data_IF_895982754898
#
_entry.id   IF_895982754898
#
_cell.length_a   1.000
_cell.length_b   1.000
_cell.length_c   1.000
_cell.angle_alpha   90.00
_cell.angle_beta   90.00
_cell.angle_gamma   90.00
#
_symmetry.space_group_name_H-M   'P 1'
#
loop_
_entity.id
_entity.type
_entity.pdbx_description
1 polymer ?
#
# COMPACT_ATOMS: atom_id res chain seq x y z
N UNK A 1 16.89 24.71 12.55
CA UNK A 1 17.04 23.04 11.88
C UNK A 1 17.26 22.05 12.87
N UNK A 2 16.57 21.31 12.75
CA UNK A 2 16.78 19.98 13.55
C UNK A 2 17.78 18.85 12.87
N UNK A 3 18.19 18.43 13.55
CA UNK A 3 19.61 17.24 12.74
C UNK A 3 18.98 16.90 11.63
N UNK A 4 19.49 16.55 10.31
CA UNK A 4 19.02 16.31 9.47
C UNK A 4 19.53 14.66 8.93
N UNK A 5 18.66 13.58 9.90
CA UNK A 5 18.92 12.51 9.98
C UNK A 5 19.33 11.92 8.24
N UNK A 6 20.25 11.73 8.46
CA UNK A 6 20.47 11.00 6.69
C UNK A 6 19.57 9.64 6.60
N UNK A 7 19.17 9.57 5.59
CA UNK A 7 18.10 8.21 5.13
C UNK A 7 18.69 7.23 5.37
N UNK A 8 18.67 6.30 6.22
CA UNK A 8 19.15 4.87 6.11
C UNK A 8 19.32 3.89 4.88
N UNK A 9 20.75 3.85 5.16
CA UNK A 9 21.28 3.39 3.77
C UNK A 9 20.46 1.98 2.60
N UNK A 10 20.37 2.20 1.65
CA UNK A 10 19.99 0.65 0.89
C UNK A 10 20.76 -0.48 1.41
N UNK A 11 20.92 -1.90 1.10
CA UNK A 11 21.15 -2.72 0.85
C UNK A 11 21.49 -3.33 -0.78
N UNK A 12 21.89 -4.21 -0.83
CA UNK A 12 21.61 -4.56 -2.32
C UNK A 12 20.93 -5.24 -2.98
N UNK A 13 19.68 -5.80 -2.07
CA UNK A 13 18.55 -6.57 -2.69
C UNK A 13 17.47 -5.71 -3.65
N UNK A 14 17.59 -6.59 -5.35
CA UNK A 14 16.67 -6.63 -6.01
C UNK A 14 15.21 -6.81 -5.74
N UNK A 15 14.41 -5.79 -5.24
CA UNK A 15 12.78 -5.72 -5.94
C UNK A 15 12.62 -6.78 -6.75
N UNK A 16 13.10 -6.03 -7.72
CA UNK A 16 12.10 -6.89 -9.00
C UNK A 16 12.80 -8.14 -9.04
N UNK A 17 14.08 -8.51 -8.44
CA UNK A 17 13.85 -10.05 -8.56
C UNK A 17 13.41 -10.84 -7.19
N UNK A 18 12.85 -10.03 -6.56
CA UNK A 18 11.99 -10.80 -5.16
C UNK A 18 10.61 -10.24 -6.02
N UNK A 19 10.08 -9.70 -6.31
CA UNK A 19 8.76 -9.55 -7.11
C UNK A 19 8.59 -9.65 -8.72
N UNK A 20 8.82 -11.57 -8.67
CA UNK A 20 8.89 -11.79 -10.09
C UNK A 20 7.35 -11.51 -10.81
N UNK A 21 7.57 -11.97 -12.26
CA UNK A 21 6.48 -11.85 -12.75
C UNK A 21 5.50 -13.37 -11.84
N UNK A 22 5.98 -14.70 -11.16
CA UNK A 22 5.65 -15.53 -11.06
C UNK A 22 4.83 -14.86 -9.93
N UNK A 23 5.22 -14.62 -8.70
CA UNK A 23 5.11 -14.03 -7.56
C UNK A 23 3.80 -12.92 -7.90
N UNK A 24 4.10 -11.87 -8.90
CA UNK A 24 2.68 -10.54 -8.91
C UNK A 24 1.67 -11.42 -9.55
N UNK A 25 2.00 -12.12 -10.53
CA UNK A 25 0.80 -12.76 -11.06
C UNK A 25 0.07 -13.79 -10.23
N UNK A 26 0.74 -14.87 -9.49
CA UNK A 26 -0.05 -15.33 -8.65
C UNK A 26 -0.79 -14.70 -7.69
N UNK A 27 -0.36 -13.63 -7.63
CA UNK A 27 -1.31 -12.62 -6.47
C UNK A 27 -2.82 -12.74 -7.39
N UNK A 28 -2.40 -11.84 -8.35
CA UNK A 28 -2.87 -11.70 -9.61
C UNK A 28 -4.61 -12.39 -9.81
N UNK A 29 -3.93 -13.88 -10.45
CA UNK A 29 -4.63 -14.85 -10.63
C UNK A 29 -5.42 -15.48 -9.91
N UNK A 30 -5.64 -15.26 -8.39
CA UNK A 30 -7.19 -15.41 -7.58
C UNK A 30 -7.59 -14.70 -7.45
N UNK A 31 -8.00 -13.51 -8.71
CA UNK A 31 -8.92 -12.87 -8.75
C UNK A 31 -9.85 -13.57 -9.78
N UNK A 32 -11.01 -13.40 -10.00
CA UNK A 32 -11.81 -13.58 -10.80
C UNK A 32 -11.50 -13.10 -12.47
N UNK A 33 -11.57 -13.83 -13.50
CA UNK A 33 -11.08 -12.95 -14.87
C UNK A 33 -11.63 -11.48 -15.10
N UNK A 34 -13.35 -11.33 -14.69
CA UNK A 34 -13.85 -10.35 -15.21
C UNK A 34 -13.47 -9.12 -14.80
N UNK A 35 -12.77 -9.45 -13.46
CA UNK A 35 -12.45 -8.55 -11.99
C UNK A 35 -11.41 -6.98 -13.19
N UNK A 36 -11.94 -5.54 -12.99
CA UNK A 36 -11.38 -5.05 -13.45
C UNK A 36 -9.87 -4.08 -13.15
N UNK A 37 -9.13 -4.60 -12.20
CA UNK A 37 -7.97 -4.50 -12.09
C UNK A 37 -7.21 -5.25 -12.62
N UNK A 38 -7.74 -6.49 -13.35
CA UNK A 38 -6.54 -7.42 -13.74
C UNK A 38 -5.62 -6.63 -15.00
N UNK A 39 -6.00 -5.89 -15.79
CA UNK A 39 -5.73 -5.36 -16.35
C UNK A 39 -4.75 -4.30 -16.30
N UNK A 40 -5.35 -3.85 -15.51
CA UNK A 40 -4.95 -2.35 -14.52
C UNK A 40 -3.44 -2.20 -13.59
N UNK A 41 -3.74 -3.23 -13.19
CA UNK A 41 -2.30 -3.85 -12.24
C UNK A 41 -1.65 -4.61 -12.78
N UNK A 42 -0.47 -4.47 -13.40
CA UNK A 42 0.98 -4.45 -13.71
C UNK A 42 2.06 -4.87 -13.31
N UNK A 43 2.99 -5.87 -13.23
CA UNK A 43 4.37 -5.61 -12.42
C UNK A 43 5.19 -4.57 -12.94
N UNK A 44 4.99 -4.21 -14.35
CA UNK A 44 5.67 -3.30 -14.87
C UNK A 44 5.74 -2.02 -14.22
N UNK A 45 4.23 -1.31 -14.13
CA UNK A 45 3.50 -0.74 -13.51
C UNK A 45 4.22 0.15 -12.03
N UNK A 46 4.06 -1.37 -11.35
CA UNK A 46 4.55 -1.37 -10.07
C UNK A 46 6.36 -1.45 -9.96
N UNK A 47 7.27 -2.03 -11.15
CA UNK A 47 8.35 -1.28 -10.91
C UNK A 47 8.93 0.05 -11.49
N UNK A 48 8.02 0.38 -12.41
CA UNK A 48 8.20 1.85 -12.71
C UNK A 48 7.63 2.91 -11.38
N UNK A 49 6.81 2.80 -10.69
CA UNK A 49 6.48 3.41 -9.81
C UNK A 49 7.44 3.20 -9.06
N UNK A 50 7.96 2.38 -8.46
CA UNK A 50 9.13 1.20 -7.32
C UNK A 50 10.78 3.00 -7.88
N UNK A 51 10.53 3.22 -8.94
CA UNK A 51 11.57 3.62 -9.13
C UNK A 51 12.06 4.99 -8.47
N UNK A 52 10.65 5.74 -7.61
CA UNK A 52 10.61 6.69 -6.97
C UNK A 52 11.10 6.49 -5.38
N UNK A 53 10.97 5.18 -5.50
CA UNK A 53 10.56 4.82 -3.91
C UNK A 53 11.95 3.90 -3.51
N UNK A 54 13.34 4.12 -3.68
CA UNK A 54 14.32 3.46 -3.91
C UNK A 54 14.49 2.75 -2.37
N UNK A 55 14.06 3.36 -1.27
CA UNK A 55 14.15 2.26 0.09
C UNK A 55 13.42 1.34 0.39
N UNK A 56 11.99 1.49 -0.10
CA UNK A 56 11.30 0.18 -0.04
C UNK A 56 11.63 -1.35 -0.34
N UNK A 57 11.68 -1.51 0.30
CA UNK A 57 12.09 -3.27 0.33
C UNK A 57 13.99 -3.68 0.29
N UNK A 58 14.47 -2.65 0.96
CA UNK A 58 15.92 -2.13 0.91
C UNK A 58 16.70 -1.46 1.92
N UNK A 59 15.81 -1.43 2.92
CA UNK A 59 16.34 -1.18 4.18
C UNK A 59 16.57 -2.36 5.22
N UNK A 60 17.46 -2.27 6.06
CA UNK A 60 17.77 -3.64 6.50
C UNK A 60 18.60 -4.94 6.54
N UNK A 61 18.60 -6.03 6.38
CA UNK A 61 18.62 -7.52 5.94
C UNK A 61 18.14 -7.57 4.67
N UNK A 62 18.68 -8.70 3.87
CA UNK A 62 17.65 -9.25 2.95
C UNK A 62 16.10 -9.69 3.59
N UNK A 63 16.24 -10.68 4.57
CA UNK A 63 15.02 -10.78 5.19
C UNK A 63 14.09 -10.03 5.82
N UNK A 64 14.51 -8.90 6.22
CA UNK A 64 13.56 -7.65 6.07
C UNK A 64 12.70 -7.17 5.04
N UNK A 65 13.75 -6.99 3.96
CA UNK A 65 13.28 -7.20 2.50
C UNK A 65 12.30 -7.71 2.05
N UNK A 66 12.52 -8.93 2.59
CA UNK A 66 11.25 -9.61 2.09
C UNK A 66 9.84 -9.76 2.71
N UNK A 67 10.43 -9.92 4.30
CA UNK A 67 9.04 -9.24 5.45
C UNK A 67 8.38 -8.11 4.47
N UNK A 68 8.91 -7.06 4.12
CA UNK A 68 8.48 -5.69 3.76
C UNK A 68 7.93 -5.52 2.52
N UNK A 69 8.27 -6.23 1.55
CA UNK A 69 7.51 -7.01 0.27
C UNK A 69 6.30 -7.68 0.62
N UNK A 70 6.71 -8.60 1.44
CA UNK A 70 5.41 -9.63 1.93
C UNK A 70 4.30 -8.65 2.73
N UNK A 71 4.41 -7.84 3.19
CA UNK A 71 3.83 -6.81 4.19
C UNK A 71 2.60 -6.22 3.39
N UNK A 72 3.54 -5.83 2.58
CA UNK A 72 3.14 -4.60 1.63
C UNK A 72 2.09 -5.28 0.78
N UNK A 73 2.33 -6.34 -0.31
CA UNK A 73 1.29 -7.29 -0.99
C UNK A 73 0.35 -7.73 0.11
N UNK A 74 0.89 -8.10 1.21
CA UNK A 74 -0.63 -8.63 1.77
C UNK A 74 -1.65 -7.60 2.13
N UNK A 75 -1.33 -6.57 2.54
CA UNK A 75 -2.10 -5.43 2.70
C UNK A 75 -2.65 -5.09 0.89
N UNK A 76 -2.26 -5.13 0.23
CA UNK A 76 -2.37 -4.82 -1.38
C UNK A 76 -3.97 -6.07 -1.76
N UNK A 77 -3.13 -7.14 -1.13
CA UNK A 77 -4.41 -8.74 -1.49
C UNK A 77 -5.93 -8.25 -0.31
N UNK A 78 -5.72 -7.67 -0.09
CA UNK A 78 -6.42 -7.30 1.29
C UNK A 78 -7.55 -6.55 1.06
N UNK A 79 -7.28 -5.59 0.32
CA UNK A 79 -7.64 -4.26 0.55
C UNK A 79 -8.07 -3.91 -1.32
N UNK A 80 -7.70 -4.84 -2.51
CA UNK A 80 -8.15 -4.65 -3.80
C UNK A 80 -8.82 -6.02 -4.08
N UNK A 81 -8.79 -7.12 -2.99
CA UNK A 81 -9.19 -8.42 -3.17
C UNK A 81 -8.29 -8.89 -4.32
N UNK A 82 -6.97 -8.97 -4.09
CA UNK A 82 -6.21 -10.04 -5.01
C UNK A 82 -6.00 -9.00 -6.27
N UNK A 83 -5.88 -7.72 -6.50
CA UNK A 83 -5.64 -7.01 -7.57
C UNK A 83 -7.42 -6.92 -8.17
N UNK A 84 -8.17 -7.34 -7.43
CA UNK A 84 -9.83 -7.04 -8.35
C UNK A 84 -10.21 -5.48 -8.58
N UNK A 85 -10.40 -5.26 -6.89
CA UNK A 85 -11.11 -3.84 -7.37
C UNK A 85 -9.96 -2.53 -7.74
N UNK A 86 -9.97 -1.26 -8.82
CA UNK A 86 -9.39 -0.43 -8.47
C UNK A 86 -9.84 0.39 -7.56
N UNK A 87 -11.26 1.12 -7.41
CA UNK A 87 -12.51 2.04 -6.65
C UNK A 87 -12.99 1.05 -5.74
N UNK A 88 -13.07 2.17 -4.22
CA UNK A 88 -14.28 1.26 -3.21
C UNK A 88 -15.25 0.69 -3.52
N UNK A 89 -15.68 -0.35 -3.38
CA UNK A 89 -16.93 -0.21 -3.34
C UNK A 89 -18.19 0.34 -2.99
N UNK A 90 -18.83 0.75 -3.93
CA UNK A 90 -19.69 1.98 -3.60
C UNK A 90 -19.10 3.17 -3.32
N UNK A 91 -17.61 3.20 -3.52
CA UNK A 91 -17.21 4.87 -3.08
C UNK A 91 -18.14 6.24 -3.28
N UNK A 92 -18.02 5.73 -4.58
CA UNK A 92 -19.37 7.48 -5.19
C UNK A 92 -20.33 8.00 -4.54
N UNK A 93 -20.61 7.03 -3.50
CA UNK A 93 -21.77 7.49 -2.42
C UNK A 93 -21.08 8.18 -1.17
N UNK A 94 -19.81 7.96 -0.77
CA UNK A 94 -19.44 8.83 0.42
C UNK A 94 -18.28 9.73 -0.40
N UNK A 95 -18.09 11.01 0.15
CA UNK A 95 -17.21 11.61 -0.18
C UNK A 95 -15.63 11.38 0.44
N UNK A 96 -15.71 11.71 1.75
CA UNK A 96 -15.00 10.78 2.06
C UNK A 96 -13.83 12.13 2.63
N UNK A 97 -14.65 13.37 2.70
CA UNK A 97 -14.17 14.58 3.25
C UNK A 97 -13.98 14.84 4.96
N UNK A 98 -12.79 15.23 5.31
CA UNK A 98 -12.39 16.16 6.31
C UNK A 98 -12.76 17.77 6.46
N UNK A 99 -13.94 18.62 6.11
CA UNK A 99 -14.13 19.74 6.12
C UNK A 99 -13.14 20.13 7.15
N UNK A 100 -12.75 20.00 8.15
CA UNK A 100 -11.68 20.96 9.50
C UNK A 100 -10.29 21.07 8.23
N UNK A 101 -10.23 20.19 7.31
CA UNK A 101 -8.60 20.12 7.22
C UNK A 101 -8.78 21.44 5.96
N UNK A 102 -8.23 22.56 6.52
CA UNK A 102 -7.71 23.39 6.08
C UNK A 102 -6.52 23.60 5.21
N UNK A 103 -5.65 22.45 5.07
CA UNK A 103 -4.20 22.43 4.20
C UNK A 103 -4.15 21.88 3.07
N UNK A 104 -5.83 20.98 3.21
CA UNK A 104 -5.90 20.30 1.84
C UNK A 104 -7.70 20.05 1.74
N UNK A 105 -8.03 21.15 1.39
CA UNK A 105 -9.52 21.51 1.31
C UNK A 105 -9.99 20.32 0.36
N UNK A 106 -11.72 20.56 1.09
CA UNK A 106 -12.32 19.30 -0.57
C UNK A 106 -13.06 19.67 -1.11
N UNK A 107 -13.06 19.65 -2.73
CA UNK A 107 -13.93 20.08 -3.68
C UNK A 107 -15.08 19.66 -3.76
N UNK A 108 -16.12 19.88 -3.31
CA UNK A 108 -17.17 20.21 -3.96
C UNK A 108 -17.92 19.05 -4.50
N UNK A 109 -17.25 19.00 -6.04
CA UNK A 109 -17.42 18.12 -7.03
C UNK A 109 -16.88 16.77 -7.10
N UNK A 110 -15.93 16.58 -5.99
CA UNK A 110 -14.96 15.54 -5.92
C UNK A 110 -15.20 14.19 -4.27
N UNK A 111 -14.69 13.05 -4.63
CA UNK A 111 -14.85 12.08 -3.53
C UNK A 111 -13.64 11.53 -3.56
N UNK A 112 -13.06 11.35 -2.22
CA UNK A 112 -12.10 10.92 -1.88
C UNK A 112 -11.75 9.43 -1.42
N UNK A 113 -12.83 8.83 -1.68
CA UNK A 113 -13.04 7.35 -1.50
C UNK A 113 -12.01 6.42 -1.55
N UNK A 114 -12.10 5.20 -1.40
CA UNK A 114 -10.70 4.29 -1.62
C UNK A 114 -10.37 4.13 -3.19
N UNK A 115 -8.98 4.71 -3.74
CA UNK A 115 -8.63 3.52 -4.97
C UNK A 115 -7.14 3.20 -4.76
N UNK A 116 -6.93 3.01 -5.62
CA UNK A 116 -5.49 1.85 -6.06
C UNK A 116 -5.54 0.91 -4.87
N UNK A 117 -3.62 0.42 -4.65
CA UNK A 117 -3.75 -1.03 -4.01
C UNK A 117 -3.66 -0.74 -2.71
N UNK A 118 -3.09 0.59 -2.09
CA UNK A 118 -3.89 0.65 -0.24
C UNK A 118 -5.30 1.23 -0.57
N UNK A 119 -6.25 1.34 -0.88
CA UNK A 119 -7.42 2.17 -1.03
C UNK A 119 -7.40 3.73 -0.79
N UNK A 120 -6.12 4.35 -0.95
CA UNK A 120 -5.88 5.87 -0.72
C UNK A 120 -6.99 6.63 -0.31
N UNK A 121 -7.64 6.79 0.75
CA UNK A 121 -8.83 7.81 1.07
C UNK A 121 -8.63 8.92 2.11
N UNK A 122 -9.23 9.94 1.63
CA UNK A 122 -9.40 11.40 2.24
C UNK A 122 -8.95 12.24 1.69
N UNK A 123 -9.06 13.57 1.92
CA UNK A 123 -8.72 14.91 0.96
C UNK A 123 -7.41 15.22 1.56
N UNK A 124 -6.50 14.17 3.11
CA UNK A 124 -5.56 14.73 4.20
C UNK A 124 -4.98 13.51 3.44
N UNK A 125 -5.25 12.76 2.82
CA UNK A 125 -4.17 11.77 1.82
C UNK A 125 -3.77 11.80 0.59
N UNK A 126 -4.89 12.28 -0.10
CA UNK A 126 -5.03 13.16 -1.41
C UNK A 126 -3.71 13.83 -2.06
N UNK A 127 -4.44 14.79 -1.45
CA UNK A 127 -3.78 16.31 -1.35
C UNK A 127 -2.02 16.25 -1.06
N UNK A 128 -1.65 15.78 -0.06
CA UNK A 128 0.06 15.48 0.27
C UNK A 128 0.58 14.28 -0.90
N UNK A 129 -0.28 13.30 -0.92
CA UNK A 129 -0.06 12.25 -2.08
C UNK A 129 -0.08 13.19 -3.35
N UNK A 130 0.00 13.95 -3.70
CA UNK A 130 -0.58 14.44 -5.10
C UNK A 130 0.67 15.47 -5.12
N UNK A 131 0.58 16.44 -4.28
CA UNK A 131 1.58 17.35 -3.77
C UNK A 131 3.81 16.36 -4.10
N UNK A 132 3.26 15.58 -3.51
CA UNK A 132 4.73 14.64 -3.38
C UNK A 132 5.28 13.63 -5.09
N UNK A 133 4.04 13.73 -5.69
CA UNK A 133 3.88 12.41 -6.73
C UNK A 133 3.86 13.10 -8.19
N UNK A 134 3.02 14.45 -7.92
CA UNK A 134 3.24 15.29 -9.05
C UNK A 134 1.78 15.29 -10.16
N UNK A 135 0.83 14.92 -9.38
CA UNK A 135 -0.59 14.90 -9.62
C UNK A 135 -1.77 15.74 -8.81
N UNK A 136 -2.95 15.99 -9.47
CA UNK A 136 -3.91 16.74 -8.31
C UNK A 136 -4.52 15.98 -7.67
N UNK A 137 -4.49 15.59 -6.19
CA UNK A 137 -4.58 14.73 -5.59
C UNK A 137 -6.12 15.27 -4.87
N UNK A 138 -6.39 17.00 -5.08
CA UNK A 138 -7.82 17.56 -4.69
C UNK A 138 -8.93 17.78 -5.66
N UNK A 139 -8.31 18.21 -7.44
CA UNK A 139 -9.48 18.07 -7.92
C UNK A 139 -9.16 17.15 -9.07
N UNK A 140 -8.65 16.45 -8.87
CA UNK A 140 -8.13 15.08 -10.01
C UNK A 140 -7.66 13.57 -9.59
N UNK A 141 -8.71 13.40 -8.53
CA UNK A 141 -8.34 12.31 -7.26
C UNK A 141 -8.94 11.02 -7.92
N UNK A 142 -9.53 11.08 -8.98
CA UNK A 142 -9.90 10.06 -10.20
C UNK A 142 -8.37 9.74 -10.91
N UNK A 143 -7.28 10.26 -10.93
CA UNK A 143 -5.73 9.96 -11.49
C UNK A 143 -5.72 8.40 -11.10
N UNK A 144 -5.60 8.36 -9.67
CA UNK A 144 -5.32 6.99 -8.82
C UNK A 144 -6.10 5.94 -9.11
N UNK A 145 -6.90 5.90 -9.89
CA UNK A 145 -7.85 4.83 -10.62
C UNK A 145 -8.08 5.01 -12.18
N UNK A 146 -7.09 5.90 -12.74
CA UNK A 146 -6.82 5.91 -13.98
C UNK A 146 -5.66 5.43 -14.80
N UNK A 147 -4.51 6.25 -13.91
CA UNK A 147 -3.29 5.95 -14.07
C UNK A 147 -2.41 4.80 -13.64
N UNK A 148 -2.11 3.45 -13.84
CA UNK A 148 -1.67 2.15 -12.92
C UNK A 148 -0.08 2.75 -12.18
N UNK A 149 0.51 3.36 -12.76
CA UNK A 149 1.79 4.20 -12.18
C UNK A 149 1.77 4.53 -11.34
N UNK A 150 0.40 6.27 -11.24
CA UNK A 150 0.46 7.08 -10.15
C UNK A 150 -0.40 5.85 -9.05
N UNK A 151 -1.32 5.13 -9.66
CA UNK A 151 -1.98 4.10 -8.29
C UNK A 151 -0.77 3.54 -7.63
N UNK A 152 0.04 2.84 -7.99
CA UNK A 152 1.18 2.13 -7.56
C UNK A 152 2.04 3.40 -6.47
N UNK A 153 2.09 4.48 -7.03
CA UNK A 153 3.14 5.54 -6.27
C UNK A 153 2.30 5.87 -5.14
N UNK A 154 0.83 6.15 -5.42
CA UNK A 154 0.23 6.51 -4.04
C UNK A 154 0.17 5.64 -3.05
N UNK A 155 0.61 4.04 -3.41
CA UNK A 155 0.42 2.95 -2.42
C UNK A 155 1.86 2.71 -1.80
N UNK A 156 2.89 2.89 -2.61
CA UNK A 156 4.34 3.68 -1.94
C UNK A 156 4.73 4.44 -1.11
N UNK A 157 4.07 5.36 -2.01
CA UNK A 157 4.03 7.07 -0.66
C UNK A 157 3.61 6.49 0.16
N UNK A 158 1.85 6.12 0.14
CA UNK A 158 1.49 5.64 2.14
C UNK A 158 2.25 4.94 2.76
N UNK A 159 2.66 3.92 1.99
CA UNK A 159 3.50 3.11 2.57
C UNK A 159 4.72 3.58 3.15
N UNK A 160 5.94 4.43 2.53
CA UNK A 160 6.52 4.87 3.50
C UNK A 160 6.59 5.77 4.11
N UNK A 161 5.20 6.69 4.29
CA UNK A 161 5.38 7.80 4.92
C UNK A 161 4.81 7.19 6.37
N UNK A 162 4.06 6.15 6.40
CA UNK A 162 3.13 5.81 7.45
C UNK A 162 3.50 4.52 8.17
N UNK A 163 4.09 3.35 7.37
CA UNK A 163 4.19 1.94 7.43
C UNK A 163 5.85 1.28 7.05
N UNK A 164 6.63 1.74 6.40
CA UNK A 164 8.17 1.37 6.39
C UNK A 164 8.98 1.46 7.39
N UNK A 165 8.33 2.60 8.52
CA UNK A 165 9.17 2.55 9.74
C UNK A 165 8.99 1.74 10.88
N UNK A 166 7.60 0.94 10.74
CA UNK A 166 7.06 0.28 11.58
C UNK A 166 7.30 -1.39 11.28
N UNK A 167 7.04 -1.64 10.19
CA UNK A 167 7.99 -3.32 9.27
C UNK A 167 9.41 -3.46 10.11
N UNK A 168 10.29 -2.29 9.83
CA UNK A 168 11.47 -2.34 9.95
C UNK A 168 11.90 -2.03 11.67
N UNK A 169 11.13 -1.58 12.68
CA UNK A 169 11.95 -1.50 13.83
C UNK A 169 11.36 -2.58 14.58
N UNK A 170 10.61 -3.69 14.31
CA UNK A 170 10.51 -4.98 15.04
C UNK A 170 9.33 -5.16 15.62
N UNK A 171 8.00 -4.37 15.18
CA UNK A 171 6.89 -3.51 15.65
C UNK A 171 5.93 -4.98 15.08
N UNK A 172 6.36 -5.54 14.18
CA UNK A 172 5.93 -6.65 13.11
C UNK A 172 4.41 -6.54 12.23
N UNK A 173 3.94 -7.72 12.11
CA UNK A 173 3.03 -7.27 10.96
C UNK A 173 1.84 -6.99 11.52
N UNK A 174 1.56 -6.88 12.81
CA UNK A 174 0.47 -6.61 13.55
C UNK A 174 0.26 -4.62 13.76
N UNK A 175 1.48 -4.52 13.47
CA UNK A 175 1.63 -2.92 13.87
C UNK A 175 1.54 -2.30 12.50
N UNK A 176 1.62 -2.72 11.15
CA UNK A 176 1.62 -2.57 9.71
C UNK A 176 -0.22 -2.36 9.67
N UNK A 177 -0.69 -3.29 10.05
CA UNK A 177 -2.45 -3.43 10.22
C UNK A 177 -2.69 -2.35 11.19
N UNK A 178 -2.04 -1.93 12.32
CA UNK A 178 -2.41 -0.56 13.13
C UNK A 178 -2.11 0.76 12.49
N UNK A 179 -1.02 0.24 11.32
CA UNK A 179 -0.81 1.77 10.94
C UNK A 179 -1.91 1.84 9.60
N UNK A 180 -2.12 1.18 8.86
CA UNK A 180 -3.22 1.12 7.48
C UNK A 180 -4.68 1.72 7.86
N UNK A 181 -5.43 0.69 9.04
CA UNK A 181 -6.28 0.82 9.78
C UNK A 181 -6.50 0.18 10.98
N UNK A 182 -6.41 1.07 12.08
CA UNK A 182 -6.52 1.08 13.20
C UNK A 182 -7.53 0.53 14.12
N UNK A 183 -8.45 0.55 12.94
CA UNK A 183 -9.96 0.27 13.60
C UNK A 183 -10.47 -1.12 13.14
N UNK A 184 -9.14 -2.10 13.01
CA UNK A 184 -9.25 -3.39 12.81
C UNK A 184 -8.82 -4.26 14.09
N UNK A 185 -7.81 -3.58 14.70
CA UNK A 185 -7.11 -4.25 15.64
C UNK A 185 -8.23 -4.11 17.01
N UNK A 186 -7.73 -4.33 18.09
CA UNK A 186 -8.09 -4.86 19.55
C UNK A 186 -9.75 -5.31 19.62
N UNK A 187 -10.18 -6.09 18.64
CA UNK A 187 -11.37 -6.98 18.45
C UNK A 187 -12.12 -5.86 17.63
N UNK A 188 -11.58 -4.69 16.66
CA UNK A 188 -12.28 -4.18 16.17
C UNK A 188 -13.09 -4.90 14.78
N UNK A 189 -12.11 -5.69 14.51
CA UNK A 189 -12.84 -6.34 12.80
C UNK A 189 -11.84 -7.89 12.82
N UNK A 190 -12.06 -8.66 14.32
CA UNK A 190 -10.86 -9.99 13.94
C UNK A 190 -10.71 -10.38 12.81
N UNK A 191 -12.05 -10.93 11.55
CA UNK A 191 -11.73 -11.33 10.08
C UNK A 191 -11.12 -10.89 9.40
N UNK A 192 -11.10 -9.61 9.30
CA UNK A 192 -9.97 -9.01 8.50
C UNK A 192 -8.12 -8.63 8.94
N UNK A 193 -8.43 -8.75 10.16
CA UNK A 193 -7.21 -8.83 10.52
C UNK A 193 -6.61 -10.14 10.39
N UNK A 194 -7.21 -11.37 10.52
CA UNK A 194 -7.06 -12.74 10.11
C UNK A 194 -6.90 -12.91 8.74
N UNK A 195 -7.58 -12.42 8.14
CA UNK A 195 -7.47 -12.16 6.65
C UNK A 195 -6.00 -11.86 5.61
N UNK A 196 -5.63 -10.52 6.83
CA UNK A 196 -3.87 -9.84 6.56
C UNK A 196 -2.80 -11.12 6.90
N UNK A 197 -3.12 -11.22 7.77
CA UNK A 197 -1.91 -12.02 8.65
C UNK A 197 -1.76 -13.70 7.51
N UNK A 198 -2.82 -14.19 7.42
CA UNK A 198 -2.92 -15.96 5.97
C UNK A 198 -2.39 -15.13 4.81
N UNK A 199 -2.45 -13.52 4.30
CA UNK A 199 -2.29 -13.15 3.12
C UNK A 199 -0.14 -13.35 3.44
N UNK A 200 -0.02 -12.39 4.88
CA UNK A 200 1.29 -12.18 4.64
C UNK A 200 2.28 -13.47 4.75
N UNK A 201 1.58 -14.47 5.49
CA UNK A 201 2.30 -15.58 6.10
C UNK A 201 2.53 -16.33 4.74
N UNK A 202 1.37 -16.68 3.82
CA UNK A 202 1.34 -17.11 2.24
C UNK A 202 2.66 -16.41 1.51
N UNK A 203 2.88 -14.84 1.53
CA UNK A 203 3.77 -14.43 0.85
C UNK A 203 5.56 -14.65 1.76
N UNK A 204 5.40 -14.53 3.03
CA UNK A 204 6.22 -14.96 3.69
C UNK A 204 7.06 -16.43 2.91
N UNK A 205 6.13 -17.70 2.93
CA UNK A 205 6.18 -18.84 2.68
C UNK A 205 6.87 -18.75 1.33
N UNK A 206 6.28 -18.02 0.30
CA UNK A 206 6.61 -17.89 -0.79
C UNK A 206 8.14 -17.23 -1.39
N UNK A 207 8.14 -16.44 -0.25
CA UNK A 207 9.74 -16.02 -0.49
C UNK A 207 10.40 -16.24 0.59
N UNK A 208 10.37 -17.28 1.22
CA UNK A 208 11.70 -17.75 1.32
C UNK A 208 11.93 -17.46 2.83
N UNK A 209 11.02 -15.97 3.84
CA UNK A 209 11.43 -16.09 4.69
C UNK A 209 10.40 -16.38 6.05
N UNK A 210 10.74 -16.30 7.22
CA UNK A 210 9.95 -16.40 8.47
C UNK A 210 9.09 -14.98 8.31
N UNK A 211 7.60 -15.04 8.70
CA UNK A 211 6.96 -13.87 8.71
C UNK A 211 7.61 -13.12 9.73
N UNK A 212 8.14 -13.45 10.97
CA UNK A 212 8.88 -12.77 12.24
C UNK A 212 7.40 -12.97 13.43
N UNK A 213 7.26 -12.26 14.77
CA UNK A 213 6.66 -12.61 15.48
C UNK A 213 5.57 -11.37 15.37
N UNK A 214 4.60 -10.86 16.48
CA UNK A 214 3.51 -10.08 16.82
C UNK A 214 3.27 -9.59 15.67
N UNK A 215 2.02 -10.38 14.77
CA UNK A 215 1.60 -10.93 13.43
C UNK A 215 0.31 -9.82 13.55
N UNK A 216 -0.21 -10.28 14.51
CA UNK A 216 -1.34 -10.07 15.10
C UNK A 216 -1.78 -8.66 15.84
N UNK A 217 -2.89 -7.25 15.98
CA UNK A 217 -3.28 -6.56 16.66
C UNK A 217 -4.99 -7.14 16.43
#
# INVERSE_FOLDING_TARGET
QGPCFSPPPTNDVSVESIVTDAFFNGIKDQSDASCEGRDFYTRAAFLEALGNYQQFGRVGSEDDSKREIAAFFAHVTHETGHFCYIEEINGPSRDYCDENNTQYPCNPNKGYYGRGPIQLSWNFNYGPAGSSIGFDGLNNPETVATDPIISFRTALWFWMNNVHSVILSGQGFGATIRAINGMECDGGNPDTVTARVRYYNQYCSQLGVAPGDNLRC
#
